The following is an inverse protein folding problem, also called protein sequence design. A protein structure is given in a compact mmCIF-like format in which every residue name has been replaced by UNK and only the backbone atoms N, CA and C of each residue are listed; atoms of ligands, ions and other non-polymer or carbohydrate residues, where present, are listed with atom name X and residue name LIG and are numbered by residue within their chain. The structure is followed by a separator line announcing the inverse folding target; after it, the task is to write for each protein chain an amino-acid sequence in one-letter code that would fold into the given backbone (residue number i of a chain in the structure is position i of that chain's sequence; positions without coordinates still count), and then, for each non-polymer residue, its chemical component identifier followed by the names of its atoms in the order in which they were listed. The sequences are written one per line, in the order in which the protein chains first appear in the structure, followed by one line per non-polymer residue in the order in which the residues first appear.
data_IF_000777670694
#
_entry.id   IF_000777670694
#
_cell.length_a   1.000
_cell.length_b   1.000
_cell.length_c   1.000
_cell.angle_alpha   90.00
_cell.angle_beta   90.00
_cell.angle_gamma   90.00
#
_symmetry.space_group_name_H-M   'P 1'
#
loop_
_entity.id
_entity.type
_entity.pdbx_description
1 polymer ?
#
# COMPACT_ATOMS: atom_id res chain seq x y z
N UNK A 1 -23.77 -11.00 -10.31
CA UNK A 1 -24.14 -10.69 -8.38
C UNK A 1 -24.63 -9.08 -9.07
N UNK A 2 -25.55 -8.50 -8.84
CA UNK A 2 -25.78 -6.88 -8.99
C UNK A 2 -26.34 -6.27 -7.88
N UNK A 3 -25.84 -6.56 -6.60
CA UNK A 3 -26.04 -5.87 -5.40
C UNK A 3 -24.80 -5.26 -5.25
N UNK A 4 -24.44 -3.72 -6.17
CA UNK A 4 -23.38 -3.14 -5.96
C UNK A 4 -23.75 -1.89 -5.29
N UNK A 5 -24.37 -1.47 -4.15
CA UNK A 5 -24.81 -0.25 -3.36
C UNK A 5 -23.87 0.71 -4.15
N UNK A 6 -24.50 1.78 -4.83
CA UNK A 6 -23.52 3.09 -5.67
C UNK A 6 -23.12 3.98 -4.67
N UNK A 7 -23.84 3.94 -3.55
CA UNK A 7 -22.75 4.36 -2.35
C UNK A 7 -22.40 3.68 -1.26
N UNK A 8 -20.67 3.57 -0.88
CA UNK A 8 -19.95 2.75 0.20
C UNK A 8 -19.87 3.49 1.16
N UNK A 9 -20.99 3.08 1.95
CA UNK A 9 -20.77 4.30 3.32
C UNK A 9 -19.93 3.87 3.77
N UNK A 10 -19.10 3.01 4.14
CA UNK A 10 -18.15 2.66 4.99
C UNK A 10 -16.58 2.26 4.16
N UNK A 11 -16.05 3.09 3.12
CA UNK A 11 -15.19 3.14 2.30
C UNK A 11 -14.69 4.74 2.28
N UNK A 12 -13.40 5.08 2.75
CA UNK A 12 -12.87 6.09 2.16
C UNK A 12 -11.92 6.39 0.52
N UNK A 13 -11.63 7.82 0.83
CA UNK A 13 -11.22 8.26 -0.46
C UNK A 13 -10.02 8.39 -0.01
N UNK A 14 -8.70 7.34 -0.30
CA UNK A 14 -7.43 7.60 -0.34
C UNK A 14 -6.59 8.27 -1.21
N UNK A 15 -6.06 9.59 -0.98
CA UNK A 15 -5.56 10.10 -1.89
C UNK A 15 -4.33 10.14 -1.84
N UNK A 16 -3.58 9.22 -3.45
CA UNK A 16 -1.80 9.32 -2.73
C UNK A 16 -1.26 9.87 -4.18
N UNK A 17 -0.18 9.60 -3.90
CA UNK A 17 0.97 9.71 -4.99
C UNK A 17 2.12 8.10 -4.30
N UNK A 18 2.59 7.88 -5.53
CA UNK A 18 4.06 7.28 -5.43
C UNK A 18 5.12 7.60 -6.24
N UNK A 19 6.40 7.56 -5.53
CA UNK A 19 8.13 7.66 -5.98
C UNK A 19 8.71 6.52 -5.90
N UNK A 20 9.69 6.52 -6.89
CA UNK A 20 11.01 5.27 -6.95
C UNK A 20 11.61 6.05 -6.65
N UNK A 21 12.43 5.38 -6.17
CA UNK A 21 13.96 5.44 -5.16
C UNK A 21 14.86 4.27 -5.65
N UNK A 22 15.97 4.96 -5.92
CA UNK A 22 16.90 3.91 -6.07
C UNK A 22 17.67 3.56 -4.91
N UNK A 23 17.61 4.13 -3.83
CA UNK A 23 18.04 3.72 -1.94
C UNK A 23 17.44 4.40 -0.86
N UNK A 24 17.41 3.62 0.39
CA UNK A 24 16.72 4.30 1.74
C UNK A 24 17.35 5.73 1.78
N UNK A 25 16.29 6.69 1.78
CA UNK A 25 16.91 7.80 2.46
C UNK A 25 17.84 7.46 3.90
N UNK A 26 18.60 8.49 3.88
CA UNK A 26 20.13 8.41 4.83
C UNK A 26 19.02 8.92 6.22
N UNK A 27 18.19 9.42 6.30
CA UNK A 27 16.93 10.04 7.37
C UNK A 27 16.29 8.62 7.81
N UNK A 28 15.95 7.61 7.22
CA UNK A 28 15.78 6.54 7.49
C UNK A 28 16.79 5.52 8.21
N UNK A 29 16.10 5.65 9.80
CA UNK A 29 16.60 4.41 10.98
C UNK A 29 16.29 2.86 9.62
N UNK A 30 17.42 1.98 9.28
CA UNK A 30 17.21 0.97 9.00
C UNK A 30 16.58 -0.44 9.78
N UNK A 31 16.41 0.06 11.27
CA UNK A 31 16.20 -1.00 12.15
C UNK A 31 14.66 -0.73 12.59
N UNK A 32 14.03 0.50 11.84
CA UNK A 32 12.92 1.30 12.47
C UNK A 32 11.79 0.81 11.59
N UNK A 33 11.45 -0.58 11.22
CA UNK A 33 10.17 -0.98 10.28
C UNK A 33 9.24 -1.78 10.68
N UNK A 34 8.35 -1.68 9.85
CA UNK A 34 7.55 -2.83 10.27
C UNK A 34 7.05 -3.77 8.80
N UNK A 35 7.23 -5.08 9.16
CA UNK A 35 7.13 -5.73 7.69
C UNK A 35 5.56 -6.47 7.28
N UNK A 36 5.47 -6.18 6.09
CA UNK A 36 4.00 -6.02 5.81
C UNK A 36 4.25 -7.68 4.59
N UNK A 37 3.20 -8.68 5.48
CA UNK A 37 3.13 -9.65 4.83
C UNK A 37 1.19 -10.07 4.17
N UNK A 38 1.38 -9.69 2.95
CA UNK A 38 0.37 -9.00 2.04
C UNK A 38 -0.12 -10.53 1.41
N UNK A 39 -1.49 -10.89 1.30
CA UNK A 39 -2.18 -12.52 0.20
C UNK A 39 -3.21 -10.97 -0.69
N UNK A 40 -2.82 -11.16 -1.36
CA UNK A 40 -4.50 -10.72 -2.21
C UNK A 40 -4.90 -11.50 -3.18
N UNK A 41 -6.01 -11.48 -2.38
CA UNK A 41 -6.99 -12.86 -2.75
C UNK A 41 -7.77 -12.64 -4.48
N UNK A 42 -7.48 -13.96 -5.01
CA UNK A 42 -7.58 -14.61 -5.73
C UNK A 42 -8.93 -13.61 -6.55
N UNK A 43 -9.31 -13.53 -7.76
CA UNK A 43 -10.24 -13.00 -7.94
C UNK A 43 -11.17 -11.89 -7.75
N UNK A 44 -10.74 -11.16 -6.62
CA UNK A 44 -11.03 -10.06 -5.94
C UNK A 44 -9.98 -8.76 -6.07
N UNK A 45 -10.71 -8.11 -5.19
CA UNK A 45 -10.15 -6.62 -4.49
C UNK A 45 -9.78 -6.88 -3.35
N UNK A 46 -9.62 -8.03 -2.80
CA UNK A 46 -9.47 -8.07 -1.43
C UNK A 46 -7.56 -8.17 -1.18
N UNK A 47 -7.45 -7.73 -0.13
CA UNK A 47 -6.11 -7.90 0.40
C UNK A 47 -6.06 -8.48 2.15
N UNK A 48 -5.48 -9.66 2.32
CA UNK A 48 -5.55 -9.63 3.66
C UNK A 48 -3.85 -9.42 4.33
N UNK A 49 -3.63 -8.72 5.15
CA UNK A 49 -2.43 -7.69 5.59
C UNK A 49 -2.28 -8.71 6.94
N UNK A 50 -1.08 -8.74 7.31
CA UNK A 50 0.03 -9.07 8.58
C UNK A 50 0.81 -7.75 8.69
N UNK A 51 1.18 -7.16 9.55
CA UNK A 51 1.73 -6.20 9.62
C UNK A 51 2.35 -6.63 11.43
N UNK A 52 3.87 -6.85 10.83
CA UNK A 52 4.71 -7.54 11.72
C UNK A 52 5.75 -6.33 12.21
N UNK A 53 6.49 -6.89 13.15
CA UNK A 53 7.49 -5.77 13.93
C UNK A 53 8.58 -6.37 13.66
N UNK A 54 10.05 -5.52 13.85
CA UNK A 54 11.42 -6.52 13.21
C UNK A 54 11.38 -7.53 13.75
N UNK A 55 11.26 -8.16 15.07
CA UNK A 55 11.39 -9.46 15.45
C UNK A 55 10.22 -10.26 14.91
N UNK A 56 9.41 -10.38 13.78
CA UNK A 56 7.93 -11.03 13.40
C UNK A 56 7.01 -10.98 14.15
N UNK A 57 6.78 -10.70 15.31
CA UNK A 57 5.26 -10.30 16.11
C UNK A 57 4.11 -10.15 15.36
N UNK A 58 3.65 -10.72 15.01
CA UNK A 58 1.97 -9.72 14.37
C UNK A 58 1.53 -8.57 15.53
N UNK A 59 1.38 -7.82 14.88
CA UNK A 59 0.71 -6.42 15.53
C UNK A 59 -0.87 -6.00 15.17
N UNK A 60 -0.93 -6.52 13.87
CA UNK A 60 -2.19 -6.07 13.41
C UNK A 60 -2.65 -6.97 11.96
N UNK A 61 -3.50 -7.28 11.99
CA UNK A 61 -4.24 -8.26 10.88
C UNK A 61 -5.46 -7.53 10.53
N UNK A 62 -5.20 -7.27 9.21
CA UNK A 62 -6.82 -6.61 8.40
C UNK A 62 -6.65 -7.06 7.14
N UNK A 63 -8.36 -7.16 6.85
CA UNK A 63 -8.77 -7.67 4.92
C UNK A 63 -9.55 -5.96 4.63
N UNK A 64 -8.19 -5.61 4.13
CA UNK A 64 -8.37 -4.35 3.24
C UNK A 64 -9.19 -4.82 1.38
N UNK A 65 -9.90 -3.77 1.03
CA UNK A 65 -10.61 -3.85 -0.43
C UNK A 65 -10.67 -2.55 -0.95
N UNK A 66 -9.31 -2.30 -2.10
CA UNK A 66 -8.66 -1.24 -2.51
C UNK A 66 -9.47 -1.11 -4.05
N UNK A 67 -10.11 -0.12 -4.61
CA UNK A 67 -10.79 -0.27 -5.84
C UNK A 67 -10.44 0.83 -6.59
N UNK A 68 -10.64 1.29 -7.80
CA UNK A 68 -10.88 2.55 -8.16
C UNK A 68 -12.19 3.55 -7.75
N UNK A 69 -11.80 4.97 -7.40
CA UNK A 69 -12.58 5.72 -7.05
C UNK A 69 -13.85 5.54 -8.45
N UNK A 70 -15.09 5.47 -8.02
CA UNK A 70 -16.12 5.54 -9.15
C UNK A 70 -15.93 7.14 -9.85
N UNK A 71 -16.12 7.62 -8.94
CA UNK A 71 -16.22 9.48 -9.07
C UNK A 71 -14.87 9.97 -9.91
N UNK A 72 -13.60 9.00 -9.92
CA UNK A 72 -12.79 9.48 -10.25
C UNK A 72 -11.58 8.18 -11.31
N UNK A 73 -12.39 7.59 -11.77
CA UNK A 73 -11.93 5.85 -12.61
C UNK A 73 -10.73 6.23 -12.71
N UNK A 74 -10.28 7.38 -13.89
CA UNK A 74 -8.99 7.39 -14.28
C UNK A 74 -8.17 7.96 -13.62
N UNK A 75 -8.17 8.79 -12.37
CA UNK A 75 -7.19 9.63 -11.75
C UNK A 75 -6.60 8.23 -10.65
N UNK A 76 -5.14 7.92 -11.43
CA UNK A 76 -4.65 7.04 -10.55
C UNK A 76 -4.22 7.34 -9.07
N UNK A 77 -4.00 8.42 -8.80
CA UNK A 77 -3.93 9.41 -7.21
C UNK A 77 -5.04 9.10 -6.16
N UNK A 78 -6.18 8.49 -6.86
CA UNK A 78 -7.47 8.62 -6.11
C UNK A 78 -8.12 7.04 -6.09
N UNK A 79 -8.34 6.25 -5.08
CA UNK A 79 -8.53 4.60 -4.25
C UNK A 79 -9.60 4.92 -3.19
N UNK A 80 -10.54 4.18 -3.90
CA UNK A 80 -11.89 3.65 -2.48
C UNK A 80 -10.80 2.62 -1.77
N UNK A 81 -10.88 2.72 -0.43
CA UNK A 81 -10.29 1.63 0.88
C UNK A 81 -11.52 1.65 1.84
N UNK A 82 -11.87 0.02 1.65
CA UNK A 82 -12.51 -0.21 2.92
C UNK A 82 -11.37 -1.46 3.49
N UNK A 83 -11.44 -1.10 5.33
CA UNK A 83 -10.61 -1.97 5.84
C UNK A 83 -11.43 -2.69 6.97
N UNK A 84 -11.40 -3.78 7.23
CA UNK A 84 -11.90 -4.46 8.33
C UNK A 84 -10.43 -5.38 8.95
N UNK A 85 -10.63 -5.16 10.92
CA UNK A 85 -9.25 -5.39 11.18
C UNK A 85 -9.52 -6.65 12.07
N UNK A 86 -8.88 -7.98 12.09
CA UNK A 86 -9.29 -8.95 12.53
C UNK A 86 -8.25 -9.43 13.22
N UNK A 87 -8.83 -10.20 14.56
CA UNK A 87 -7.95 -11.00 15.35
C UNK A 87 -6.79 -12.20 14.59
N UNK A 88 -5.97 -12.51 14.81
CA UNK A 88 -5.29 -13.50 14.17
C UNK A 88 -6.22 -14.84 13.94
N UNK A 89 -6.52 -15.22 15.04
CA UNK A 89 -7.36 -16.46 15.01
C UNK A 89 -8.96 -16.73 13.96
N UNK A 90 -9.31 -15.45 13.81
CA UNK A 90 -9.86 -15.09 12.59
C UNK A 90 -9.89 -14.99 10.82
N UNK A 91 -8.93 -14.50 11.07
CA UNK A 91 -7.45 -14.48 10.08
C UNK A 91 -7.51 -15.81 9.55
N UNK A 92 -7.13 -16.52 9.98
CA UNK A 92 -7.05 -17.87 9.83
C UNK A 92 -7.84 -18.94 9.42
N UNK A 93 -8.78 -18.24 10.01
CA UNK A 93 -10.16 -19.21 9.79
C UNK A 93 -10.06 -19.14 8.14
N UNK A 94 -10.37 -18.02 7.84
CA UNK A 94 -10.51 -17.39 6.42
C UNK A 94 -9.73 -18.68 5.22
N UNK A 95 -10.28 -19.32 4.76
CA UNK A 95 -9.72 -19.99 3.39
C UNK A 95 -9.52 -19.36 2.25
N UNK A 96 -8.48 -18.34 2.42
CA UNK A 96 -7.99 -17.62 1.94
C UNK A 96 -6.77 -17.87 0.98
N UNK A 97 -6.92 -17.78 -0.89
CA UNK A 97 -6.24 -18.01 -1.50
C UNK A 97 -5.80 -17.15 -2.49
N UNK A 98 -4.15 -16.69 -2.32
CA UNK A 98 -3.88 -15.51 -3.08
C UNK A 98 -2.65 -15.35 -3.88
N UNK A 99 -1.80 -14.30 -4.30
CA UNK A 99 -0.67 -13.78 -4.58
C UNK A 99 -0.30 -13.29 -3.44
N UNK A 100 0.82 -13.62 -3.07
CA UNK A 100 1.71 -13.22 -1.95
C UNK A 100 2.56 -12.25 -2.04
N UNK A 101 2.95 -11.38 -1.40
CA UNK A 101 3.75 -10.57 -0.94
C UNK A 101 4.95 -10.07 0.07
N UNK A 102 5.91 -9.86 0.44
CA UNK A 102 6.91 -9.52 2.13
C UNK A 102 7.62 -7.90 1.85
N UNK A 103 7.30 -7.08 2.31
CA UNK A 103 8.08 -5.62 1.91
C UNK A 103 8.61 -4.90 3.45
N UNK A 104 9.33 -4.23 4.01
CA UNK A 104 9.74 -4.01 4.76
C UNK A 104 9.02 -2.06 4.21
N UNK A 105 8.19 -1.89 5.43
CA UNK A 105 7.93 -0.40 5.56
C UNK A 105 8.41 0.33 6.39
N UNK A 106 9.52 1.63 6.24
CA UNK A 106 9.46 2.33 7.01
C UNK A 106 9.03 4.02 7.12
N UNK A 107 9.04 4.62 7.90
CA UNK A 107 8.10 6.29 7.74
C UNK A 107 9.24 7.16 7.73
N UNK A 108 9.04 8.21 7.02
CA UNK A 108 9.68 9.61 6.96
C UNK A 108 8.81 10.41 7.02
N UNK A 109 9.27 11.96 7.90
CA UNK A 109 8.38 12.66 8.08
C UNK A 109 8.80 13.82 7.32
N UNK A 110 8.44 13.99 6.19
CA UNK A 110 9.34 15.68 5.45
C UNK A 110 7.50 16.33 5.14
N UNK A 111 7.93 17.62 4.62
CA UNK A 111 6.80 18.29 3.67
C UNK A 111 5.22 18.72 4.77
N UNK A 112 5.67 18.10 6.39
CA UNK A 112 4.68 17.93 6.88
C UNK A 112 3.31 16.99 6.51
N UNK A 113 4.07 15.79 5.85
CA UNK A 113 3.18 14.60 5.90
C UNK A 113 4.58 12.86 6.19
N UNK A 114 3.81 12.28 6.63
CA UNK A 114 4.61 11.14 6.36
C UNK A 114 4.30 9.93 5.63
N UNK A 115 5.55 10.01 4.98
CA UNK A 115 5.84 9.28 3.57
C UNK A 115 6.17 7.71 3.90
N UNK A 116 5.73 6.85 3.32
CA UNK A 116 5.64 5.26 3.58
C UNK A 116 6.63 4.51 3.20
N UNK A 117 8.21 4.66 2.70
CA UNK A 117 8.73 3.55 2.24
C UNK A 117 8.71 2.12 2.10
N UNK A 118 8.66 1.63 1.50
CA UNK A 118 8.57 0.30 1.01
C UNK A 118 9.44 -0.20 -0.03
N UNK A 119 10.32 -1.19 0.98
CA UNK A 119 11.39 -1.61 0.69
C UNK A 119 10.91 -3.89 0.15
N UNK A 120 10.64 -4.21 -1.11
CA UNK A 120 9.98 -4.93 -1.11
C UNK A 120 11.32 -6.82 -0.97
N UNK A 121 10.81 -7.29 -0.08
CA UNK A 121 11.36 -8.33 0.23
C UNK A 121 11.47 -9.72 -0.89
N UNK A 122 9.55 -9.96 -1.21
CA UNK A 122 9.56 -11.02 -1.89
C UNK A 122 7.87 -9.97 -2.72
N UNK A 123 7.64 -10.98 -3.89
CA UNK A 123 8.80 -11.80 -4.66
C UNK A 123 9.80 -11.52 -5.24
N UNK A 124 10.83 -12.75 -6.02
CA UNK A 124 12.29 -12.38 -6.40
C UNK A 124 11.79 -11.26 -7.42
N UNK A 125 11.33 -10.93 -8.22
CA UNK A 125 11.11 -10.24 -9.25
C UNK A 125 10.91 -8.77 -9.05
N UNK A 126 10.54 -8.32 -7.91
CA UNK A 126 10.44 -6.92 -7.18
C UNK A 126 11.64 -7.25 -6.06
N UNK A 127 11.73 -7.75 -5.53
CA UNK A 127 13.20 -7.71 -4.43
C UNK A 127 13.89 -6.69 -4.68
N UNK A 128 14.38 -5.41 -3.83
CA UNK A 128 15.17 -4.55 -3.62
C UNK A 128 14.55 -3.22 -4.34
N UNK A 129 12.91 -3.37 -4.70
CA UNK A 129 12.51 -2.81 -5.39
C UNK A 129 12.06 -1.47 -4.15
N UNK A 130 12.05 0.06 -4.38
CA UNK A 130 11.89 0.72 -3.45
C UNK A 130 11.05 1.73 -4.12
N UNK A 131 9.41 1.72 -3.21
CA UNK A 131 8.59 3.23 -3.47
C UNK A 131 8.72 3.69 -2.11
N UNK A 132 8.38 5.09 -2.28
CA UNK A 132 7.60 5.76 -1.50
C UNK A 132 5.88 6.12 -2.17
N UNK A 133 5.05 5.86 -1.09
CA UNK A 133 3.74 6.71 -1.07
C UNK A 133 3.73 7.39 -0.31
N UNK A 134 2.38 8.23 -0.30
CA UNK A 134 2.24 9.63 0.83
C UNK A 134 0.87 9.78 0.28
N UNK A 135 -0.22 10.01 1.75
CA UNK A 135 -1.55 9.97 1.32
C UNK A 135 -2.07 11.33 2.16
N UNK A 136 -2.98 12.03 1.70
CA UNK A 136 -3.18 13.72 1.94
C UNK A 136 -4.37 13.50 2.15
N UNK A 137 -5.31 14.24 3.07
CA UNK A 137 -6.71 14.61 2.90
C UNK A 137 -7.19 15.02 2.03
N UNK A 138 -6.98 15.73 1.07
CA UNK A 138 -7.31 16.49 -0.06
C UNK A 138 -6.16 16.34 -1.51
N UNK A 139 -6.88 16.78 -2.57
CA UNK A 139 -5.86 16.61 -4.08
C UNK A 139 -5.67 17.90 -3.48
N UNK A 140 -5.55 18.92 -3.00
CA UNK A 140 -5.43 20.62 -2.92
C UNK A 140 -3.74 20.33 -2.04
N UNK A 141 -3.99 19.50 -1.08
CA UNK A 141 -2.61 19.04 -0.04
C UNK A 141 -1.72 17.97 -0.92
N UNK A 142 -2.36 17.57 -1.53
CA UNK A 142 -1.81 16.26 -2.43
C UNK A 142 -0.94 17.16 -3.43
N UNK A 143 -1.70 17.68 -4.22
CA UNK A 143 -1.07 18.67 -5.07
C UNK A 143 0.17 19.85 -4.57
N UNK A 144 0.18 19.88 -3.63
CA UNK A 144 1.35 20.60 -2.94
C UNK A 144 2.60 20.16 -2.90
N UNK A 145 2.46 18.73 -2.31
CA UNK A 145 3.72 18.01 -2.35
C UNK A 145 5.11 18.49 -3.50
N UNK A 146 5.77 18.86 -3.07
CA UNK A 146 6.70 18.95 -3.89
C UNK A 146 7.56 17.51 -4.24
N UNK A 147 8.19 16.88 -5.37
CA UNK A 147 8.84 15.91 -5.51
C UNK A 147 9.91 16.00 -4.62
N UNK A 148 10.28 15.02 -3.71
CA UNK A 148 11.43 14.57 -2.24
C UNK A 148 12.80 14.48 -3.15
N UNK A 149 13.68 15.31 -2.77
CA UNK A 149 15.36 15.11 -3.62
C UNK A 149 15.31 13.44 -3.29
N UNK A 150 15.25 12.63 -2.50
CA UNK A 150 15.60 11.30 -2.67
C UNK A 150 14.57 10.56 -3.41
N UNK A 151 13.69 10.99 -4.50
CA UNK A 151 13.15 10.27 -5.48
C UNK A 151 13.49 10.30 -6.47
N UNK A 152 14.01 9.23 -7.40
CA UNK A 152 14.42 8.98 -8.45
C UNK A 152 13.11 10.14 -9.78
N UNK A 153 11.97 9.19 -9.60
CA UNK A 153 10.74 9.94 -9.84
C UNK A 153 9.34 9.27 -9.77
N UNK A 154 8.53 10.30 -9.71
CA UNK A 154 7.24 10.13 -9.65
C UNK A 154 6.46 9.11 -10.62
N UNK A 155 6.00 8.02 -9.99
CA UNK A 155 5.26 6.61 -10.62
C UNK A 155 3.91 6.21 -10.59
N UNK A 156 3.52 7.86 -9.69
CA UNK A 156 1.85 7.14 -9.66
C UNK A 156 0.44 7.33 -10.70
N UNK A 157 1.29 7.52 -12.03
CA UNK A 157 0.52 7.11 -12.59
C UNK A 157 0.59 5.78 -13.58
N UNK A 158 2.05 4.93 -13.34
CA UNK A 158 2.02 4.07 -13.71
C UNK A 158 1.99 2.73 -12.73
N UNK A 159 1.22 1.83 -13.65
CA UNK A 159 0.31 0.87 -13.35
C UNK A 159 1.06 -0.61 -12.87
N UNK A 160 2.68 0.01 -13.39
CA UNK A 160 2.89 -1.14 -12.93
C UNK A 160 3.96 -1.56 -11.85
N UNK A 161 3.86 -0.15 -11.17
CA UNK A 161 4.52 -0.11 -9.79
C UNK A 161 3.11 -0.22 -8.92
N UNK A 162 1.99 -0.44 -9.07
CA UNK A 162 0.68 -1.20 -8.00
C UNK A 162 1.11 -2.19 -7.37
N UNK A 163 1.32 -2.54 -6.32
CA UNK A 163 1.27 -3.12 -5.11
C UNK A 163 0.92 -4.63 -5.92
N UNK A 164 -0.31 -4.89 -6.25
CA UNK A 164 -0.97 -6.11 -7.15
C UNK A 164 -0.22 -6.24 -8.14
N UNK A 165 0.70 -5.47 -8.95
CA UNK A 165 1.81 -6.23 -10.06
C UNK A 165 2.95 -6.53 -9.23
N UNK A 166 3.75 -5.72 -8.56
CA UNK A 166 4.68 -5.96 -8.00
C UNK A 166 4.39 -7.61 -7.37
N UNK A 167 3.64 -7.92 -6.75
CA UNK A 167 3.25 -9.28 -5.63
C UNK A 167 3.06 -10.07 -7.39
N UNK A 168 2.32 -10.02 -7.66
CA UNK A 168 2.90 -10.77 -9.43
C UNK A 168 3.72 -11.18 -10.06
N UNK A 169 5.38 -10.22 -9.89
CA UNK A 169 6.41 -10.75 -10.06
C UNK A 169 6.48 -10.44 -11.59
N UNK A 170 5.44 -9.57 -12.57
CA UNK A 170 5.68 -9.27 -13.82
C UNK A 170 4.75 -10.58 -14.38
#
# INVERSE_FOLDING_TARGET
MDDRPLRRKYARIERERRFLLAALPREVDPDDFVRLRDCFVSGTHLRLRHVEDPDGRVLVVKLGQKTPDPDAPNDARRRIMTTIYLPEDEAASLPLTGIESVKRRYKLEEQGWTFCIDVWEEPSAAKGLILSEVECPSDEELGRITVPSWAEREVTEDANYSAFVLAKGS
#
